data_IF_253496588770
#
_entry.id   IF_253496588770
#
_cell.length_a   1.000
_cell.length_b   1.000
_cell.length_c   1.000
_cell.angle_alpha   90.00
_cell.angle_beta   90.00
_cell.angle_gamma   90.00
#
_symmetry.space_group_name_H-M   'P 1'
#
loop_
_entity.id
_entity.type
_entity.pdbx_description
1 polymer ?
#
# COMPACT_ATOMS: atom_id res chain seq x y z
N UNK A 1 24.64 -39.95 -32.63
CA UNK A 1 23.63 -39.39 -33.19
C UNK A 1 23.10 -38.98 -34.38
N UNK A 2 21.99 -39.72 -35.51
CA UNK A 2 22.05 -39.41 -36.72
C UNK A 2 22.19 -37.71 -36.94
N UNK A 3 22.38 -37.86 -38.54
CA UNK A 3 22.82 -36.14 -39.10
C UNK A 3 21.24 -35.82 -38.70
N UNK A 4 21.56 -34.39 -38.50
CA UNK A 4 19.97 -33.87 -37.94
C UNK A 4 18.98 -33.95 -37.01
N UNK A 5 19.83 -34.88 -36.02
CA UNK A 5 18.85 -35.25 -34.55
C UNK A 5 19.62 -34.18 -33.53
N UNK A 6 18.53 -33.73 -33.16
CA UNK A 6 18.72 -32.51 -31.68
C UNK A 6 18.82 -33.26 -30.19
N UNK A 7 19.94 -33.39 -29.37
CA UNK A 7 19.86 -33.73 -28.35
C UNK A 7 19.39 -32.63 -26.95
N UNK A 8 18.65 -32.39 -26.41
CA UNK A 8 18.46 -31.29 -25.43
C UNK A 8 18.69 -32.09 -23.88
N UNK A 9 19.58 -31.06 -22.76
CA UNK A 9 20.02 -31.49 -22.10
C UNK A 9 19.54 -30.58 -21.21
N UNK A 10 18.93 -31.24 -19.83
CA UNK A 10 18.28 -30.59 -18.84
C UNK A 10 18.92 -30.44 -17.32
N UNK A 11 19.31 -29.90 -17.09
CA UNK A 11 20.56 -29.55 -15.31
C UNK A 11 19.69 -28.90 -14.95
N UNK A 12 19.32 -28.50 -13.50
CA UNK A 12 18.91 -27.86 -12.00
C UNK A 12 20.13 -27.08 -11.78
N UNK A 13 20.22 -25.79 -12.00
CA UNK A 13 20.90 -24.33 -11.96
C UNK A 13 20.75 -24.42 -10.86
N UNK A 14 21.98 -25.02 -9.48
CA UNK A 14 22.17 -24.51 -8.28
C UNK A 14 22.94 -23.19 -7.98
N UNK A 15 21.84 -22.04 -7.46
CA UNK A 15 22.03 -20.71 -6.84
C UNK A 15 22.95 -21.51 -5.40
N UNK A 16 23.63 -20.44 -5.25
CA UNK A 16 24.15 -20.58 -3.62
C UNK A 16 22.92 -19.92 -2.77
N UNK A 17 23.68 -19.42 -1.78
CA UNK A 17 22.54 -18.63 -0.81
C UNK A 17 22.70 -17.12 -1.42
N UNK A 18 21.43 -16.37 -1.56
CA UNK A 18 21.98 -14.82 -2.73
C UNK A 18 22.33 -14.12 -1.19
N UNK A 19 23.99 -14.01 -1.24
CA UNK A 19 24.48 -13.09 -0.12
C UNK A 19 24.17 -12.05 -1.45
N UNK A 20 24.23 -11.03 -0.60
CA UNK A 20 24.45 -9.50 -1.36
C UNK A 20 25.44 -9.15 -2.54
N UNK A 21 26.55 -9.94 -2.42
CA UNK A 21 27.47 -9.77 -3.70
C UNK A 21 27.01 -10.53 -4.56
N UNK A 22 26.34 -11.70 -4.34
CA UNK A 22 26.38 -12.45 -5.49
C UNK A 22 24.88 -12.22 -6.63
N UNK A 23 25.40 -11.14 -7.28
CA UNK A 23 24.32 -10.43 -8.01
C UNK A 23 23.91 -11.34 -9.29
N UNK A 24 24.37 -12.40 -9.42
CA UNK A 24 24.37 -13.57 -11.24
C UNK A 24 24.61 -14.70 -11.15
N UNK A 25 24.03 -15.50 -11.34
CA UNK A 25 24.24 -16.58 -11.02
C UNK A 25 24.41 -17.18 -12.71
N UNK A 26 25.55 -17.94 -13.13
CA UNK A 26 26.03 -17.89 -14.50
C UNK A 26 26.07 -19.88 -14.53
N UNK A 27 25.10 -20.11 -15.73
CA UNK A 27 24.62 -21.79 -16.00
C UNK A 27 26.10 -21.86 -17.33
N UNK A 28 27.10 -22.14 -16.88
CA UNK A 28 28.16 -22.33 -18.03
C UNK A 28 27.83 -24.36 -18.30
N UNK A 29 27.86 -24.42 -19.33
CA UNK A 29 27.72 -25.69 -19.82
C UNK A 29 29.15 -25.80 -20.63
N UNK A 30 29.50 -27.16 -20.46
CA UNK A 30 30.44 -27.73 -21.72
C UNK A 30 30.02 -28.88 -22.10
N UNK A 31 30.06 -29.32 -23.10
CA UNK A 31 29.55 -30.36 -24.11
C UNK A 31 30.92 -31.25 -24.64
N UNK A 32 31.15 -32.84 -23.83
CA UNK A 32 32.52 -33.34 -24.06
C UNK A 32 31.58 -34.67 -25.13
N UNK A 33 32.23 -35.10 -26.21
CA UNK A 33 31.60 -36.21 -27.05
C UNK A 33 32.72 -37.17 -27.46
N UNK A 34 32.54 -38.58 -27.64
CA UNK A 34 33.45 -39.43 -28.04
C UNK A 34 32.99 -40.25 -28.53
N UNK A 35 33.27 -40.85 -29.74
CA UNK A 35 32.75 -41.93 -30.15
C UNK A 35 33.68 -43.35 -30.11
N UNK A 36 34.66 -43.37 -29.21
CA UNK A 36 35.09 -44.50 -28.53
C UNK A 36 35.67 -44.13 -27.12
N UNK A 37 36.19 -45.38 -26.48
CA UNK A 37 35.91 -45.11 -25.09
C UNK A 37 37.45 -44.48 -24.97
N UNK A 38 38.14 -44.91 -26.05
CA UNK A 38 39.50 -44.16 -25.54
C UNK A 38 40.05 -43.43 -27.00
N UNK A 39 39.17 -43.22 -27.69
CA UNK A 39 39.36 -41.88 -28.44
C UNK A 39 39.33 -40.57 -28.17
N UNK A 40 40.02 -39.67 -29.64
CA UNK A 40 39.71 -38.39 -29.14
C UNK A 40 37.96 -37.89 -28.94
N UNK A 41 38.59 -37.28 -28.08
CA UNK A 41 36.71 -36.57 -27.41
C UNK A 41 36.92 -35.08 -28.38
N UNK A 42 35.39 -34.57 -28.91
CA UNK A 42 35.50 -33.21 -29.54
C UNK A 42 34.91 -32.44 -27.82
N UNK A 43 35.34 -31.12 -27.59
CA UNK A 43 34.53 -30.50 -26.91
C UNK A 43 33.88 -29.34 -27.92
N UNK A 44 32.63 -28.91 -27.21
CA UNK A 44 31.93 -28.20 -27.57
C UNK A 44 31.60 -26.91 -26.38
N UNK A 45 31.47 -25.77 -25.77
CA UNK A 45 31.26 -25.10 -24.91
C UNK A 45 29.75 -24.59 -25.71
N UNK A 46 29.19 -23.53 -24.84
CA UNK A 46 28.39 -22.29 -24.52
C UNK A 46 28.48 -21.22 -25.56
N UNK A 47 28.28 -20.83 -26.42
CA UNK A 47 28.22 -19.64 -27.33
C UNK A 47 28.59 -18.36 -26.05
N UNK A 48 27.25 -18.27 -25.53
CA UNK A 48 27.29 -17.32 -24.13
C UNK A 48 26.55 -18.18 -23.35
N UNK A 49 27.02 -17.62 -22.30
CA UNK A 49 27.08 -18.18 -20.48
C UNK A 49 25.63 -17.64 -20.39
N UNK A 50 24.02 -18.35 -20.41
CA UNK A 50 22.76 -17.83 -19.35
C UNK A 50 23.47 -17.79 -18.10
N UNK A 51 23.05 -16.43 -18.10
CA UNK A 51 22.73 -15.69 -16.26
C UNK A 51 21.92 -15.13 -15.51
N UNK A 52 21.08 -15.84 -15.09
CA UNK A 52 20.33 -15.12 -13.73
C UNK A 52 20.37 -14.07 -13.07
N UNK A 53 20.15 -12.91 -13.50
CA UNK A 53 20.35 -11.64 -12.60
C UNK A 53 19.64 -11.95 -11.37
N UNK A 54 20.30 -11.35 -9.50
CA UNK A 54 19.67 -12.14 -8.75
C UNK A 54 19.70 -10.57 -7.94
N UNK A 55 18.35 -9.36 -7.98
CA UNK A 55 18.71 -8.13 -6.93
C UNK A 55 17.96 -8.63 -5.50
N UNK A 56 18.85 -8.58 -4.67
CA UNK A 56 18.66 -8.61 -3.03
C UNK A 56 17.79 -7.17 -2.66
N UNK A 57 17.01 -6.88 -2.68
CA UNK A 57 15.52 -6.27 -2.10
C UNK A 57 15.66 -6.15 -0.65
N UNK A 58 16.65 -5.56 0.44
CA UNK A 58 16.27 -5.47 1.89
C UNK A 58 15.78 -4.59 2.31
N UNK A 59 14.33 -5.28 2.80
CA UNK A 59 13.58 -3.94 3.33
C UNK A 59 13.84 -3.70 4.81
N UNK A 60 14.10 -2.17 4.58
CA UNK A 60 14.85 -1.55 5.97
C UNK A 60 14.64 -0.04 6.15
N UNK A 61 13.85 -0.18 7.31
CA UNK A 61 13.44 1.46 7.65
C UNK A 61 13.82 1.35 9.06
N UNK A 62 14.13 2.71 9.63
CA UNK A 62 13.81 3.12 11.21
C UNK A 62 12.77 4.29 11.28
N UNK A 63 12.25 4.24 12.50
CA UNK A 63 11.19 5.22 13.15
C UNK A 63 11.29 5.39 14.39
N UNK A 64 11.43 6.41 14.37
CA UNK A 64 11.45 7.08 16.02
C UNK A 64 10.51 8.55 16.38
N UNK A 65 10.08 8.18 17.74
CA UNK A 65 9.16 9.42 18.61
C UNK A 65 9.92 10.17 19.43
N UNK A 66 10.00 11.53 19.55
CA UNK A 66 10.74 11.99 20.42
C UNK A 66 9.62 13.25 20.66
N UNK A 67 9.24 13.31 22.00
CA UNK A 67 8.09 14.46 22.94
C UNK A 67 9.20 15.57 23.75
N UNK A 68 9.01 16.95 22.83
CA UNK A 68 9.38 17.70 24.15
C UNK A 68 8.63 18.50 24.74
N UNK A 69 8.69 19.14 26.06
CA UNK A 69 7.58 20.24 26.38
C UNK A 69 7.89 21.44 25.58
N UNK A 70 6.96 22.31 25.24
CA UNK A 70 7.31 23.37 25.20
C UNK A 70 6.71 24.34 26.66
N UNK A 71 7.08 25.81 26.35
CA UNK A 71 7.02 26.40 27.56
C UNK A 71 5.41 27.08 27.60
N UNK A 72 5.23 26.74 28.81
CA UNK A 72 3.58 26.78 29.21
C UNK A 72 3.14 24.87 30.11
N UNK A 73 2.00 25.18 30.87
CA UNK A 73 1.11 23.68 31.06
C UNK A 73 0.70 22.62 29.50
N UNK A 74 0.59 21.82 29.58
CA UNK A 74 0.05 21.21 28.19
C UNK A 74 0.65 21.14 27.56
N UNK A 75 1.70 21.75 27.15
CA UNK A 75 2.01 22.22 25.47
C UNK A 75 3.55 21.34 24.72
N UNK A 76 3.25 20.39 23.79
CA UNK A 76 4.32 19.76 23.90
C UNK A 76 5.03 19.80 22.25
N UNK A 77 6.02 19.64 21.79
CA UNK A 77 6.68 19.34 20.62
C UNK A 77 6.81 18.04 20.03
N UNK A 78 5.91 17.53 19.42
CA UNK A 78 6.23 15.99 18.81
C UNK A 78 7.11 15.98 17.58
N UNK A 79 8.41 15.22 17.65
CA UNK A 79 8.92 14.69 16.35
C UNK A 79 9.21 13.62 15.70
N UNK A 80 8.44 13.27 14.71
CA UNK A 80 8.74 11.67 14.46
C UNK A 80 9.97 11.88 13.43
N UNK A 81 10.64 10.96 13.51
CA UNK A 81 11.95 10.77 11.98
C UNK A 81 11.65 9.77 11.77
N UNK A 82 11.28 9.21 10.59
CA UNK A 82 11.31 8.06 9.53
C UNK A 82 12.45 8.09 8.68
N UNK A 83 13.35 7.08 8.81
CA UNK A 83 14.40 7.39 7.38
C UNK A 83 14.58 5.73 6.80
N UNK A 84 13.92 6.00 5.42
CA UNK A 84 14.15 4.92 4.22
C UNK A 84 15.71 4.33 4.16
N UNK A 85 16.04 3.32 5.13
CA UNK A 85 17.57 2.49 5.45
C UNK A 85 17.18 0.98 4.06
N UNK A 86 15.91 0.93 3.10
CA UNK A 86 16.01 -0.01 2.35
C UNK A 86 16.97 0.25 1.10
N UNK A 87 16.77 -0.68 0.00
CA UNK A 87 17.28 -0.79 -1.22
C UNK A 87 16.61 -0.04 -2.14
N UNK A 88 14.83 0.32 -2.18
CA UNK A 88 14.43 0.59 -2.91
C UNK A 88 13.47 2.20 -2.58
N UNK A 89 12.40 2.67 -3.12
CA UNK A 89 11.84 3.52 -2.91
C UNK A 89 10.57 3.37 -2.12
N UNK A 90 10.04 3.47 -1.16
CA UNK A 90 8.39 3.72 -0.92
C UNK A 90 7.60 4.08 -0.99
N UNK A 91 6.69 3.32 -1.25
CA UNK A 91 5.09 4.12 -1.87
C UNK A 91 4.44 4.34 -0.28
N UNK A 92 3.25 5.40 -0.68
CA UNK A 92 2.33 5.46 0.43
C UNK A 92 2.94 4.90 1.78
N UNK A 93 3.75 5.70 2.28
CA UNK A 93 4.10 5.94 3.93
C UNK A 93 3.15 6.45 4.51
N UNK A 94 2.42 5.58 5.07
CA UNK A 94 1.36 5.76 6.21
C UNK A 94 2.39 6.51 7.85
N UNK A 95 2.80 7.22 7.96
CA UNK A 95 3.10 7.61 9.85
C UNK A 95 1.59 7.96 10.71
N UNK A 96 1.80 6.64 11.53
CA UNK A 96 0.79 6.88 12.69
C UNK A 96 1.00 7.44 13.52
N UNK A 97 0.20 8.14 14.53
CA UNK A 97 0.17 8.37 15.88
C UNK A 97 -0.93 8.87 16.17
N UNK A 98 -1.02 8.09 17.99
CA UNK A 98 -2.81 8.20 18.51
C UNK A 98 -1.77 8.92 19.46
N UNK A 99 -3.13 9.99 19.71
CA UNK A 99 -3.06 11.25 20.54
C UNK A 99 -3.96 11.21 21.64
N UNK A 100 -3.38 11.24 22.77
CA UNK A 100 -4.84 10.65 24.12
C UNK A 100 -5.96 12.31 23.74
N UNK A 101 -7.09 11.62 24.59
CA UNK A 101 -8.62 12.67 24.39
C UNK A 101 -8.24 13.69 24.77
N UNK A 102 -7.49 13.96 25.74
CA UNK A 102 -6.93 15.24 25.93
C UNK A 102 -5.92 16.26 25.19
N UNK A 103 -5.57 15.96 24.14
CA UNK A 103 -4.65 16.61 23.50
C UNK A 103 -5.14 17.04 22.33
N UNK A 104 -5.05 18.24 21.21
CA UNK A 104 -5.06 18.32 20.39
C UNK A 104 -4.10 18.54 19.36
N UNK A 105 -3.75 18.25 18.16
CA UNK A 105 -2.93 18.38 17.41
C UNK A 105 -3.11 19.69 16.77
N UNK A 106 -1.95 20.50 16.89
CA UNK A 106 -1.53 22.02 16.09
C UNK A 106 -0.66 22.07 15.37
N UNK A 107 -0.26 22.80 14.32
CA UNK A 107 1.13 23.60 13.38
C UNK A 107 1.87 22.12 13.30
N UNK A 108 1.49 21.28 12.30
CA UNK A 108 1.99 19.89 11.66
C UNK A 108 2.89 20.89 10.52
N UNK A 109 4.07 20.15 10.54
CA UNK A 109 4.50 20.32 8.88
C UNK A 109 5.76 18.64 8.83
N UNK A 110 6.11 18.35 7.60
CA UNK A 110 6.46 17.12 7.27
C UNK A 110 7.66 17.74 6.02
N UNK A 111 8.96 17.56 6.72
CA UNK A 111 10.07 17.95 5.44
C UNK A 111 10.77 16.41 5.39
N UNK A 112 11.42 16.57 4.00
CA UNK A 112 11.97 15.51 3.17
C UNK A 112 13.20 15.66 3.44
N UNK A 113 14.32 14.95 2.51
CA UNK A 113 15.66 15.19 1.85
C UNK A 113 16.04 16.69 1.85
N UNK A 114 17.12 16.95 2.44
CA UNK A 114 17.86 18.51 2.72
C UNK A 114 16.52 19.50 3.84
N UNK A 115 15.72 19.15 4.41
CA UNK A 115 14.96 19.43 5.36
C UNK A 115 13.86 20.80 4.55
N UNK A 116 13.89 20.22 3.49
CA UNK A 116 12.46 21.19 2.82
C UNK A 116 11.07 20.43 2.99
N UNK A 117 10.11 21.43 3.13
CA UNK A 117 8.79 21.14 3.50
C UNK A 117 8.32 20.81 2.47
N UNK A 118 7.63 19.65 2.70
CA UNK A 118 7.04 18.76 1.68
C UNK A 118 5.38 19.15 1.86
N UNK A 119 4.64 19.51 0.80
CA UNK A 119 3.31 19.70 0.23
C UNK A 119 2.49 18.90 -0.39
N UNK A 120 3.13 17.52 -0.48
CA UNK A 120 2.57 16.35 -1.31
C UNK A 120 2.21 15.63 0.01
N UNK A 121 2.20 16.07 1.24
CA UNK A 121 1.57 15.10 2.32
C UNK A 121 -0.30 15.33 3.11
N UNK A 122 -0.55 14.55 2.89
CA UNK A 122 -2.04 14.38 3.37
C UNK A 122 -2.28 13.93 4.66
N UNK A 123 -2.75 14.69 5.44
CA UNK A 123 -3.27 14.10 7.59
C UNK A 123 -4.58 13.89 7.31
N UNK A 124 -4.94 12.54 7.85
CA UNK A 124 -6.39 12.35 8.70
C UNK A 124 -5.96 11.75 9.76
N UNK A 125 -7.40 12.66 10.80
CA UNK A 125 -7.62 12.85 12.05
C UNK A 125 -9.03 11.61 12.33
N UNK A 126 -8.73 10.85 12.79
CA UNK A 126 -10.02 9.79 13.11
C UNK A 126 -9.84 9.62 15.27
N UNK A 127 -11.13 10.60 15.37
CA UNK A 127 -11.17 10.04 16.68
C UNK A 127 -12.10 8.78 17.15
N UNK A 128 -11.71 7.97 18.11
CA UNK A 128 -11.99 6.80 18.70
C UNK A 128 -11.74 6.62 20.10
N UNK A 129 -12.45 5.12 20.91
CA UNK A 129 -12.03 5.28 21.86
C UNK A 129 -10.76 5.20 22.67
N UNK A 130 -9.65 5.28 22.58
CA UNK A 130 -8.30 5.26 23.03
C UNK A 130 -7.48 6.85 22.51
N UNK A 131 -8.60 7.79 21.96
CA UNK A 131 -7.93 9.13 21.63
C UNK A 131 -8.00 9.81 19.92
N UNK A 132 -7.40 10.25 19.41
CA UNK A 132 -7.23 10.70 17.99
C UNK A 132 -6.22 10.38 17.58
N UNK A 133 -6.18 9.02 16.09
CA UNK A 133 -5.56 8.73 15.66
C UNK A 133 -4.75 9.81 14.32
N UNK A 134 -4.03 9.94 14.28
CA UNK A 134 -3.55 10.72 13.12
C UNK A 134 -2.57 10.19 12.16
N UNK A 135 -2.97 10.16 11.04
CA UNK A 135 -2.34 9.27 9.62
C UNK A 135 -1.37 10.31 9.02
N UNK A 136 -0.48 10.40 8.63
CA UNK A 136 0.52 11.48 7.62
C UNK A 136 0.75 10.06 6.83
N UNK A 137 -0.01 10.73 5.07
CA UNK A 137 0.40 9.99 4.01
C UNK A 137 1.19 10.35 3.10
N UNK A 138 2.23 9.97 2.89
CA UNK A 138 3.52 10.16 1.87
C UNK A 138 3.44 9.16 0.80
N UNK A 139 3.11 9.68 -0.40
CA UNK A 139 3.23 9.29 -1.40
C UNK A 139 4.45 7.96 -2.20
N UNK A 140 5.75 8.93 -2.01
CA UNK A 140 6.79 8.26 -2.04
C UNK A 140 8.07 8.94 -1.43
N UNK A 141 8.92 7.96 -0.80
CA UNK A 141 10.16 7.95 -0.20
C UNK A 141 11.23 7.38 -0.32
N UNK A 142 12.56 8.55 -1.00
CA UNK A 142 13.14 7.83 -1.98
C UNK A 142 14.20 6.68 -0.79
N UNK A 143 15.01 6.11 -1.11
CA UNK A 143 15.92 5.26 -0.79
C UNK A 143 17.10 6.67 -0.02
N UNK A 144 17.28 5.91 1.64
CA UNK A 144 17.87 6.95 2.30
C UNK A 144 17.55 8.14 2.68
N UNK A 145 16.13 8.55 1.96
CA UNK A 145 15.62 9.62 2.79
C UNK A 145 15.06 9.47 3.99
N UNK A 146 15.23 10.76 4.57
CA UNK A 146 15.13 10.61 6.18
C UNK A 146 13.94 12.12 6.26
N UNK A 147 12.84 11.69 6.23
CA UNK A 147 11.55 12.07 6.90
C UNK A 147 11.36 12.78 8.12
N UNK A 148 11.00 14.13 8.42
CA UNK A 148 10.73 14.55 9.70
C UNK A 148 9.41 15.40 9.74
N UNK A 149 8.71 14.37 10.65
CA UNK A 149 7.10 15.11 11.16
C UNK A 149 7.88 15.69 12.37
N UNK A 150 7.16 16.79 12.52
CA UNK A 150 7.03 17.83 13.28
C UNK A 150 5.58 18.52 13.70
N UNK A 151 5.06 18.44 14.85
CA UNK A 151 3.84 19.34 15.44
C UNK A 151 3.64 19.69 16.84
N UNK A 152 2.93 20.21 17.01
CA UNK A 152 2.74 20.61 18.17
C UNK A 152 1.06 20.06 18.74
N UNK A 153 1.40 19.82 20.18
CA UNK A 153 0.07 19.41 21.17
C UNK A 153 -0.46 20.37 22.09
N UNK A 154 -1.43 20.48 22.11
CA UNK A 154 -1.70 21.27 23.01
C UNK A 154 -3.53 20.72 23.91
N UNK A 155 -2.93 20.88 25.12
CA UNK A 155 -4.23 19.60 25.88
C UNK A 155 -3.99 20.57 27.30
N UNK A 156 -5.20 19.87 27.71
CA UNK A 156 -5.02 19.93 29.29
C UNK A 156 -4.76 18.90 30.24
N UNK A 157 -3.84 19.20 31.39
CA UNK A 157 -3.51 18.25 32.61
C UNK A 157 -1.59 17.84 32.07
N UNK A 158 -1.09 16.95 32.86
CA UNK A 158 0.10 16.75 32.85
C UNK A 158 -0.24 15.24 32.57
N UNK A 159 0.25 14.88 31.36
CA UNK A 159 0.67 13.53 30.97
C UNK A 159 1.68 12.81 30.59
N UNK A 160 2.51 11.88 31.17
CA UNK A 160 3.52 10.93 31.23
C UNK A 160 4.02 11.17 29.67
N UNK A 161 5.50 11.68 29.85
CA UNK A 161 6.07 11.81 28.19
C UNK A 161 6.17 10.65 28.23
N UNK A 162 6.42 9.35 28.84
CA UNK A 162 6.42 7.74 28.29
C UNK A 162 5.59 7.13 27.37
N UNK A 163 3.95 8.01 27.85
CA UNK A 163 2.99 7.72 26.99
C UNK A 163 3.01 7.89 25.64
N UNK A 164 2.99 9.52 25.72
CA UNK A 164 3.35 10.09 24.63
C UNK A 164 4.38 10.02 23.65
N UNK A 165 5.74 9.86 23.78
CA UNK A 165 6.79 8.92 23.28
C UNK A 165 6.75 7.43 22.77
N UNK A 166 5.74 7.04 22.89
CA UNK A 166 4.97 5.50 22.12
C UNK A 166 4.47 6.19 20.71
N UNK A 167 5.60 5.17 19.87
CA UNK A 167 5.67 5.51 18.25
C UNK A 167 4.15 4.04 18.22
N UNK A 168 3.44 4.57 17.18
CA UNK A 168 1.90 4.04 17.19
C UNK A 168 2.46 3.10 15.91
N UNK A 169 3.18 3.32 14.76
CA UNK A 169 4.14 2.49 13.66
C UNK A 169 3.70 3.28 12.50
N UNK A 170 4.77 2.35 11.85
CA UNK A 170 4.54 3.11 10.03
C UNK A 170 4.07 2.21 9.68
N UNK A 171 3.51 2.40 8.23
CA UNK A 171 2.58 1.28 7.37
C UNK A 171 3.28 1.87 5.82
N UNK A 172 3.67 1.26 5.03
CA UNK A 172 3.70 1.71 3.13
C UNK A 172 2.99 0.57 2.31
N UNK A 173 2.99 1.04 1.38
CA UNK A 173 2.34 0.30 0.26
C UNK A 173 3.33 -0.39 0.13
N UNK A 174 3.59 -0.51 -1.44
CA UNK A 174 4.86 -1.22 -2.49
C UNK A 174 5.66 -0.80 -2.20
N UNK A 175 7.11 -1.40 -2.65
CA UNK A 175 8.38 -0.89 -3.11
C UNK A 175 8.34 -0.54 -4.57
N UNK A 176 8.89 0.77 -4.34
CA UNK A 176 8.92 0.75 -5.89
C UNK A 176 10.53 0.47 -6.32
N UNK A 177 10.68 -0.70 -6.83
CA UNK A 177 11.67 -1.51 -7.27
C UNK A 177 12.36 -0.72 -8.69
N UNK A 178 13.63 0.12 -8.99
CA UNK A 178 14.05 0.50 -10.12
C UNK A 178 13.74 -0.34 -10.83
N UNK A 179 12.78 -0.29 -12.28
CA UNK A 179 12.75 -0.90 -13.33
C UNK A 179 14.42 -0.89 -13.80
N UNK A 180 15.04 -2.18 -13.88
CA UNK A 180 16.24 -2.20 -14.28
C UNK A 180 15.96 -2.64 -15.81
N UNK A 181 16.78 -1.34 -16.45
CA UNK A 181 17.06 -1.31 -18.11
C UNK A 181 16.74 -2.46 -18.59
N UNK A 182 14.92 -2.43 -19.23
CA UNK A 182 14.39 -3.14 -20.06
C UNK A 182 15.22 -2.90 -21.59
N UNK A 183 15.77 -1.65 -21.30
CA UNK A 183 16.10 -1.25 -23.02
C UNK A 183 18.07 -1.55 -23.12
N UNK A 184 18.41 -1.84 -22.12
CA UNK A 184 19.76 -2.78 -22.15
C UNK A 184 20.37 -3.76 -23.23
N UNK A 185 19.30 -4.90 -23.15
CA UNK A 185 19.37 -5.91 -23.84
C UNK A 185 18.59 -5.77 -25.06
N UNK A 186 18.71 -4.84 -25.69
CA UNK A 186 18.54 -4.84 -27.33
C UNK A 186 19.98 -4.48 -28.14
N UNK A 187 20.97 -4.63 -27.94
CA UNK A 187 22.14 -4.25 -29.02
C UNK A 187 22.66 -5.34 -29.55
N UNK A 188 22.03 -6.28 -30.24
CA UNK A 188 22.25 -7.47 -30.81
C UNK A 188 21.15 -8.47 -31.18
N UNK A 189 20.44 -7.68 -32.03
CA UNK A 189 19.70 -8.80 -32.96
C UNK A 189 18.80 -7.94 -34.14
N UNK A 190 19.39 -6.94 -34.65
CA UNK A 190 18.84 -6.48 -36.02
C UNK A 190 18.81 -7.65 -37.05
N UNK A 191 17.11 -8.44 -36.82
CA UNK A 191 16.87 -8.69 -37.86
C UNK A 191 15.21 -9.27 -38.17
N UNK A 192 14.13 -9.06 -38.61
CA UNK A 192 12.99 -9.46 -38.64
C UNK A 192 12.26 -9.90 -36.96
N UNK A 193 11.13 -9.30 -36.85
CA UNK A 193 10.26 -9.21 -36.97
C UNK A 193 9.33 -7.96 -36.63
N UNK A 194 8.55 -7.37 -37.51
CA UNK A 194 7.39 -6.49 -37.80
C UNK A 194 6.16 -7.16 -37.30
N UNK A 195 5.41 -5.96 -36.26
CA UNK A 195 3.95 -6.67 -35.96
C UNK A 195 3.58 -8.19 -34.92
N UNK A 196 4.04 -7.38 -33.86
CA UNK A 196 2.43 -7.62 -32.96
C UNK A 196 2.31 -6.59 -31.87
N UNK A 197 1.75 -5.57 -31.93
CA UNK A 197 0.80 -5.07 -30.37
C UNK A 197 -0.06 -6.22 -30.04
N UNK A 198 0.89 -6.61 -28.75
CA UNK A 198 -0.06 -7.34 -28.06
C UNK A 198 -0.82 -6.22 -26.73
N UNK A 199 -1.75 -6.42 -27.31
CA UNK A 199 -3.12 -5.97 -26.42
C UNK A 199 -2.78 -6.21 -24.68
N UNK A 200 -2.08 -4.92 -24.02
CA UNK A 200 -1.82 -4.89 -22.76
C UNK A 200 -3.35 -5.28 -22.12
N UNK A 201 -4.18 -6.21 -21.91
CA UNK A 201 -5.53 -6.16 -21.31
C UNK A 201 -5.43 -5.72 -19.61
N UNK A 202 -4.31 -5.75 -19.12
CA UNK A 202 -4.15 -5.43 -17.41
C UNK A 202 -4.95 -3.93 -17.55
N UNK A 203 -5.60 -4.03 -16.28
CA UNK A 203 -6.93 -2.71 -15.89
C UNK A 203 -5.56 -2.13 -15.63
N UNK A 204 -5.36 -0.69 -15.87
CA UNK A 204 -4.33 0.52 -15.78
C UNK A 204 -3.19 0.84 -16.79
N UNK A 205 -2.96 -0.50 -18.01
CA UNK A 205 -1.91 0.13 -18.67
C UNK A 205 0.09 0.48 -18.20
N UNK A 206 -0.26 -0.39 -16.99
CA UNK A 206 1.43 -0.40 -16.66
C UNK A 206 0.85 1.43 -14.96
N UNK A 207 0.12 1.86 -14.69
CA UNK A 207 0.06 2.45 -13.60
C UNK A 207 0.04 1.53 -12.46
N UNK A 208 0.52 2.20 -11.57
CA UNK A 208 0.59 1.46 -10.05
C UNK A 208 -0.38 2.56 -9.01
N UNK A 209 -0.99 1.77 -8.60
CA UNK A 209 -2.00 2.20 -6.81
C UNK A 209 -1.71 1.12 -5.55
N UNK A 210 -2.05 1.92 -4.98
CA UNK A 210 -2.79 1.27 -3.42
C UNK A 210 -4.29 0.36 -4.03
N UNK A 211 -3.84 -0.81 -3.60
CA UNK A 211 -5.09 -1.35 -3.85
C UNK A 211 -6.53 -1.40 -2.80
N UNK A 212 -5.92 -1.36 -1.52
CA UNK A 212 -6.55 -0.34 -0.47
C UNK A 212 -7.38 0.52 -0.37
N UNK A 213 -6.48 1.54 -0.86
CA UNK A 213 -7.08 3.18 -1.07
C UNK A 213 -8.09 3.27 -2.39
N UNK A 214 -7.74 2.20 -3.23
CA UNK A 214 -8.94 2.06 -4.57
C UNK A 214 -9.98 1.78 -3.95
N UNK A 215 -9.91 0.51 -3.14
CA UNK A 215 -11.44 0.15 -2.55
C UNK A 215 -11.80 0.98 -1.66
N UNK A 216 -11.59 1.55 -0.85
CA UNK A 216 -11.89 2.52 -0.09
C UNK A 216 -12.41 3.52 -0.21
N UNK A 217 -11.86 4.06 -1.69
CA UNK A 217 -12.68 5.48 -2.29
C UNK A 217 -13.65 4.81 -3.37
N UNK A 218 -13.61 3.22 -3.48
CA UNK A 218 -14.67 2.85 -4.38
C UNK A 218 -15.95 2.44 -3.40
N UNK A 219 -15.55 2.10 -2.64
CA UNK A 219 -16.71 1.99 -1.56
C UNK A 219 -17.31 3.35 -0.96
N UNK A 220 -16.66 4.45 -0.70
CA UNK A 220 -17.35 5.59 -0.15
C UNK A 220 -17.92 6.09 -1.13
N UNK A 221 -17.76 6.09 -2.47
CA UNK A 221 -18.20 6.77 -3.57
C UNK A 221 -19.20 5.52 -4.25
N UNK A 222 -19.82 4.14 -3.68
CA UNK A 222 -20.49 3.91 -4.10
C UNK A 222 -20.20 2.50 -5.65
N UNK A 223 -19.10 2.83 -5.95
CA UNK A 223 -18.85 1.81 -6.96
C UNK A 223 -18.54 0.33 -6.62
N UNK A 224 -19.12 -0.67 -7.09
CA UNK A 224 -19.19 -1.84 -6.56
C UNK A 224 -17.58 -2.17 -7.50
N UNK A 225 -17.06 -3.60 -6.38
CA UNK A 225 -15.99 -4.16 -6.74
C UNK A 225 -15.85 -4.64 -7.97
N UNK A 226 -16.99 -5.18 -8.84
CA UNK A 226 -16.93 -5.54 -9.85
C UNK A 226 -16.75 -4.85 -11.09
N UNK A 227 -16.92 -3.34 -10.54
CA UNK A 227 -16.17 -2.75 -12.20
C UNK A 227 -15.41 -1.93 -11.60
N UNK A 228 -14.43 -2.59 -10.82
CA UNK A 228 -13.02 -2.09 -10.43
C UNK A 228 -11.95 -1.88 -11.30
N UNK A 229 -11.99 -2.82 -12.55
CA UNK A 229 -11.17 -3.01 -13.74
C UNK A 229 -11.44 -1.62 -14.45
N UNK A 230 -12.91 -1.54 -15.02
CA UNK A 230 -13.35 -0.57 -15.69
C UNK A 230 -13.03 1.41 -14.90
N UNK A 231 -13.03 1.16 -13.98
CA UNK A 231 -13.08 2.48 -12.82
C UNK A 231 -11.25 2.35 -12.81
N UNK A 232 -10.44 1.83 -12.99
CA UNK A 232 -8.98 1.83 -12.90
C UNK A 232 -8.97 2.82 -14.45
N UNK A 233 -9.58 1.49 -15.93
CA UNK A 233 -8.88 2.51 -16.87
C UNK A 233 -9.82 3.82 -16.92
N UNK A 234 -10.52 4.27 -16.31
CA UNK A 234 -11.21 5.75 -15.63
C UNK A 234 -10.23 6.63 -15.30
N UNK A 235 -9.84 6.19 -14.17
CA UNK A 235 -8.98 6.90 -13.27
C UNK A 235 -7.37 6.80 -13.72
N UNK A 236 -7.22 6.17 -14.70
CA UNK A 236 -5.45 6.72 -15.31
C UNK A 236 -5.58 8.02 -15.99
N UNK A 237 -6.72 8.65 -16.50
CA UNK A 237 -7.09 9.66 -16.83
C UNK A 237 -6.87 11.10 -16.17
N UNK A 238 -7.42 10.53 -14.65
CA UNK A 238 -6.90 11.29 -13.89
C UNK A 238 -5.46 11.79 -13.21
N UNK A 239 -4.59 11.05 -13.75
CA UNK A 239 -2.92 11.34 -13.14
C UNK A 239 -2.89 12.88 -13.61
N UNK A 240 -2.67 13.92 -13.04
CA UNK A 240 -2.54 15.51 -13.10
C UNK A 240 -0.90 15.98 -13.01
N UNK A 241 0.04 14.61 -12.80
CA UNK A 241 1.32 14.47 -12.48
C UNK A 241 2.29 14.06 -13.65
N UNK A 242 1.49 13.08 -14.13
CA UNK A 242 2.16 12.21 -15.58
C UNK A 242 3.09 11.26 -14.76
N UNK A 243 3.10 10.33 -13.43
CA UNK A 243 4.16 9.82 -12.89
C UNK A 243 3.51 8.23 -13.06
N UNK A 244 2.45 8.34 -13.48
CA UNK A 244 2.26 6.51 -13.75
C UNK A 244 1.60 6.36 -12.45
N UNK A 245 1.29 6.87 -11.56
CA UNK A 245 1.00 6.26 -10.18
C UNK A 245 -0.11 6.97 -9.61
N UNK A 246 -1.42 6.61 -9.43
CA UNK A 246 -2.53 6.98 -9.32
C UNK A 246 -2.55 7.40 -7.59
N UNK A 247 -2.55 8.53 -7.06
CA UNK A 247 -2.84 9.19 -6.21
C UNK A 247 -4.23 9.13 -5.53
N UNK A 248 -4.78 8.69 -3.91
CA UNK A 248 -5.64 9.12 -3.21
C UNK A 248 -6.39 10.00 -4.06
N UNK A 249 -6.17 11.16 -4.01
CA UNK A 249 -6.57 12.52 -4.63
C UNK A 249 -7.21 12.55 -5.67
N UNK A 250 -6.59 11.77 -6.64
CA UNK A 250 -6.28 11.57 -7.73
C UNK A 250 -7.34 10.30 -8.23
N UNK A 251 -7.79 9.25 -8.05
CA UNK A 251 -8.83 8.07 -7.54
C UNK A 251 -9.82 9.14 -6.76
N UNK A 252 -10.04 9.82 -5.78
CA UNK A 252 -11.42 10.68 -5.54
C UNK A 252 -11.49 11.08 -6.47
N UNK A 253 -10.83 12.30 -6.97
CA UNK A 253 -11.38 12.46 -8.50
C UNK A 253 -11.73 11.90 -9.66
N UNK A 254 -11.30 11.03 -9.60
CA UNK A 254 -11.45 9.35 -10.73
C UNK A 254 -12.90 9.67 -9.69
N UNK A 255 -13.14 9.10 -9.08
CA UNK A 255 -14.38 8.78 -7.87
C UNK A 255 -15.60 9.72 -8.35
N UNK A 256 -15.27 10.35 -8.55
CA UNK A 256 -16.58 11.88 -8.48
C UNK A 256 -16.70 11.95 -9.96
N UNK A 257 -15.80 11.98 -10.72
CA UNK A 257 -16.25 12.10 -11.93
C UNK A 257 -16.59 10.30 -12.62
N UNK A 258 -16.33 9.37 -12.20
CA UNK A 258 -17.09 8.20 -12.14
C UNK A 258 -18.66 7.91 -12.67
N UNK A 259 -19.45 8.02 -13.75
CA UNK A 259 -20.62 8.06 -14.34
C UNK A 259 -20.12 6.91 -14.70
N UNK A 260 -20.42 5.63 -13.50
CA UNK A 260 -20.60 4.35 -13.88
C UNK A 260 -21.31 4.05 -15.20
N UNK A 261 -21.05 2.96 -15.97
CA UNK A 261 -21.68 2.51 -17.33
C UNK A 261 -23.57 2.14 -16.79
N UNK A 262 -23.93 2.68 -16.08
CA UNK A 262 -25.29 2.55 -16.64
C UNK A 262 -25.97 2.95 -17.85
N UNK A 263 -26.22 1.82 -18.93
CA UNK A 263 -27.36 1.29 -19.90
C UNK A 263 -26.47 2.61 -21.11
N UNK A 264 -26.20 1.60 -22.31
CA UNK A 264 -26.30 1.84 -23.28
C UNK A 264 -28.08 2.02 -23.62
N UNK A 265 -27.79 3.83 -23.79
CA UNK A 265 -28.93 4.56 -24.29
C UNK A 265 -28.42 5.06 -24.94
N UNK A 266 -28.51 5.65 -25.78
CA UNK A 266 -28.27 7.13 -26.80
C UNK A 266 -29.36 7.19 -27.91
N UNK A 267 -30.12 8.08 -28.51
CA UNK A 267 -29.86 9.67 -27.67
C UNK A 267 -31.57 10.04 -27.63
N UNK A 268 -32.38 11.31 -26.52
CA UNK A 268 -33.57 11.79 -27.03
C UNK A 268 -32.37 13.08 -27.04
N UNK A 269 -32.63 13.67 -28.70
CA UNK A 269 -32.58 15.13 -28.79
C UNK A 269 -33.59 16.20 -28.37
N UNK A 270 -32.53 17.20 -28.05
CA UNK A 270 -33.64 18.67 -27.95
C UNK A 270 -34.81 18.77 -26.83
N UNK A 271 -34.42 20.00 -26.14
CA UNK A 271 -34.35 20.77 -26.06
C UNK A 271 -34.70 22.16 -24.59
N UNK A 272 -33.99 23.27 -24.67
CA UNK A 272 -34.06 24.44 -23.68
C UNK A 272 -34.49 25.17 -24.88
N UNK A 273 -35.01 26.66 -23.80
CA UNK A 273 -35.77 26.68 -22.41
C UNK A 273 -36.94 27.91 -22.36
N UNK A 274 -37.93 27.71 -21.44
CA UNK A 274 -38.80 28.69 -21.51
C UNK A 274 -38.42 28.82 -19.53
N UNK A 275 -38.54 30.65 -19.04
CA UNK A 275 -38.75 30.82 -18.00
C UNK A 275 -40.55 31.23 -18.12
N UNK A 276 -41.05 31.16 -16.65
CA UNK A 276 -41.77 32.27 -16.33
C UNK A 276 -42.03 31.55 -14.56
N UNK A 277 -41.74 33.12 -13.87
CA UNK A 277 -42.08 32.91 -12.47
C UNK A 277 -43.44 32.50 -12.19
N UNK A 278 -43.94 32.00 -10.82
CA UNK A 278 -44.85 32.41 -9.57
C UNK A 278 -44.13 31.96 -8.49
N UNK A 279 -44.39 32.97 -7.59
CA UNK A 279 -44.06 32.87 -6.00
C UNK A 279 -45.62 32.23 -5.66
N UNK A 280 -45.22 31.18 -4.66
CA UNK A 280 -45.95 31.59 -3.10
C UNK A 280 -45.41 30.52 -1.96
N UNK A 281 -44.55 31.18 -0.86
CA UNK A 281 -44.78 30.89 0.82
C UNK A 281 -45.29 29.65 1.41
N UNK A 282 -44.94 29.07 2.25
CA UNK A 282 -45.35 28.81 3.44
C UNK A 282 -44.47 27.47 3.83
N UNK A 283 -43.29 28.06 4.97
CA UNK A 283 -44.05 27.81 6.37
C UNK A 283 -44.81 26.45 6.85
N UNK A 284 -43.93 25.43 7.73
CA UNK A 284 -43.80 25.34 8.90
C UNK A 284 -42.80 23.96 9.15
N UNK A 285 -41.98 24.33 10.32
CA UNK A 285 -41.21 23.34 11.21
C UNK A 285 -42.32 23.53 12.24
N UNK A 286 -42.30 22.58 13.76
CA UNK A 286 -41.97 20.98 13.67
C UNK A 286 -43.37 20.62 14.74
N UNK A 287 -42.81 19.24 14.99
CA UNK A 287 -43.17 18.71 16.52
C UNK A 287 -42.28 17.60 17.00
N UNK A 288 -41.82 17.78 17.94
CA UNK A 288 -41.66 16.92 19.02
C UNK A 288 -42.20 15.98 19.69
N UNK A 289 -42.00 14.80 20.19
CA UNK A 289 -42.75 14.20 21.38
C UNK A 289 -41.22 13.16 21.84
N UNK A 290 -41.50 14.28 23.53
CA UNK A 290 -40.92 13.14 23.65
C UNK A 290 -41.16 12.04 24.82
N UNK A 291 -40.79 10.50 25.51
CA UNK A 291 -41.29 9.76 26.17
C UNK A 291 -39.96 8.51 26.99
N UNK A 292 -40.08 10.00 28.35
CA UNK A 292 -39.59 9.01 29.55
C UNK A 292 -39.51 7.55 29.53
N UNK A 293 -38.08 7.65 30.66
CA UNK A 293 -37.41 6.76 31.34
C UNK A 293 -38.39 5.80 32.12
N UNK A 294 -37.78 4.55 32.17
CA UNK A 294 -38.36 3.36 33.18
C UNK A 294 -36.77 2.70 33.57
N UNK A 295 -36.41 3.11 34.95
CA UNK A 295 -35.26 1.96 35.49
C UNK A 295 -36.26 0.81 36.24
N UNK A 296 -35.77 -0.33 35.93
CA UNK A 296 -35.85 -1.63 36.70
C UNK A 296 -34.43 -2.88 37.19
N UNK A 297 -34.25 -2.60 38.37
CA UNK A 297 -33.21 -3.37 39.06
C UNK A 297 -33.37 -4.73 39.34
N UNK A 298 -31.94 -5.21 39.63
CA UNK A 298 -31.72 -6.57 40.03
C UNK A 298 -31.93 -7.89 38.86
N UNK A 299 -30.66 -8.37 39.09
CA UNK A 299 -30.56 -9.91 38.85
C UNK A 299 -28.67 -10.27 39.12
N UNK A 300 -28.31 -10.40 40.52
CA UNK A 300 -27.83 -11.03 40.94
C UNK A 300 -27.43 -12.73 40.35
N UNK A 301 -26.34 -12.97 39.30
CA UNK A 301 -26.24 -14.29 38.94
C UNK A 301 -24.45 -14.34 38.53
N UNK A 302 -24.08 -15.57 39.70
CA UNK A 302 -22.88 -16.22 40.05
C UNK A 302 -22.10 -16.58 38.65
N UNK A 303 -21.47 -16.19 37.99
CA UNK A 303 -20.05 -16.61 36.95
C UNK A 303 -19.21 -17.23 37.75
N UNK A 304 -19.03 -18.46 36.96
CA UNK A 304 -18.15 -19.45 37.25
C UNK A 304 -17.18 -19.25 35.95
N UNK A 305 -16.00 -18.78 36.37
CA UNK A 305 -15.03 -18.69 35.59
C UNK A 305 -14.47 -19.97 34.92
N UNK A 306 -14.74 -19.81 33.28
CA UNK A 306 -14.03 -21.02 32.74
C UNK A 306 -13.20 -20.15 31.83
N UNK A 307 -12.40 -20.43 32.32
CA UNK A 307 -10.69 -19.49 31.77
C UNK A 307 -10.66 -20.13 30.17
N UNK A 308 -11.25 -19.28 28.99
CA UNK A 308 -10.81 -19.08 27.78
C UNK A 308 -9.64 -18.45 27.42
N UNK A 309 -8.67 -19.44 26.53
CA UNK A 309 -8.01 -18.84 25.88
C UNK A 309 -7.82 -18.41 24.07
N UNK A 310 -7.02 -16.80 23.73
CA UNK A 310 -7.77 -16.86 22.91
C UNK A 310 -6.35 -17.17 21.54
N UNK A 311 -7.12 -17.34 20.27
CA UNK A 311 -6.03 -17.62 19.47
C UNK A 311 -5.28 -16.30 18.53
N UNK A 312 -4.07 -16.66 18.35
CA UNK A 312 -3.31 -15.79 17.96
C UNK A 312 -2.86 -15.46 16.85
N UNK A 313 -4.00 -16.24 15.93
CA UNK A 313 -4.13 -16.49 14.10
C UNK A 313 -5.97 -15.34 13.76
N UNK A 314 -7.08 -16.08 14.56
CA UNK A 314 -7.95 -16.05 13.72
C UNK A 314 -8.72 -15.12 15.51
N UNK A 315 -8.32 -14.67 16.24
CA UNK A 315 -8.64 -14.07 17.96
C UNK A 315 -10.29 -14.85 18.20
N UNK A 316 -10.71 -16.11 18.02
CA UNK A 316 -11.49 -16.98 18.57
C UNK A 316 -11.03 -17.44 19.79
N UNK A 317 -12.31 -16.88 20.87
CA UNK A 317 -11.95 -17.87 22.45
C UNK A 317 -12.29 -19.29 22.27
N UNK A 318 -11.07 -20.20 22.88
CA UNK A 318 -10.87 -21.21 22.76
C UNK A 318 -10.83 -21.54 24.59
N UNK A 319 -11.30 -22.99 24.61
CA UNK A 319 -11.56 -23.91 25.89
C UNK A 319 -9.90 -23.46 26.17
N UNK A 320 -9.75 -23.74 27.62
CA UNK A 320 -8.17 -23.80 28.32
C UNK A 320 -7.21 -25.12 27.46
N UNK A 321 -8.45 -26.10 27.83
CA UNK A 321 -8.03 -27.89 27.81
C UNK A 321 -7.59 -27.77 25.59
N UNK A 322 -8.15 -26.91 25.25
CA UNK A 322 -8.45 -27.13 23.76
C UNK A 322 -6.76 -26.79 22.99
N UNK A 323 -6.11 -28.02 22.76
CA UNK A 323 -4.51 -28.29 22.18
C UNK A 323 -4.87 -27.53 20.76
N UNK A 324 -5.85 -27.50 19.77
CA UNK A 324 -5.75 -26.14 18.77
C UNK A 324 -7.28 -25.91 18.23
N UNK A 325 -7.08 -24.95 17.63
CA UNK A 325 -7.98 -23.88 17.17
C UNK A 325 -8.60 -24.66 15.59
N UNK A 326 -9.61 -23.88 15.70
CA UNK A 326 -11.09 -23.96 14.16
C UNK A 326 -9.98 -24.03 13.07
N UNK A 327 -9.07 -22.52 13.19
CA UNK A 327 -8.32 -22.36 12.09
C UNK A 327 -6.97 -23.05 11.83
N UNK A 328 -6.93 -24.66 12.39
CA UNK A 328 -5.55 -25.58 12.61
C UNK A 328 -4.55 -24.79 13.26
N UNK A 329 -4.97 -23.69 14.05
CA UNK A 329 -3.23 -22.98 15.16
C UNK A 329 -3.55 -24.08 16.43
N UNK A 330 -1.96 -24.51 16.49
CA UNK A 330 -1.88 -25.25 17.89
C UNK A 330 -1.14 -24.69 19.43
N UNK A 331 -1.83 -24.44 20.11
CA UNK A 331 -1.89 -23.82 21.60
C UNK A 331 -0.81 -24.59 22.10
#
# INVERSE_FOLDING_TARGET
LAPGKKLTISYPLVAPDPTPGNEMVAGPARCEFSAERFGPVCTRDVEEVPILKVKHNRRNFSAGKSVMPMGGKGRYEVLILFENNGDNALQDVCINDLLPSNFELKDWSVRGAGRDKRNDVSLESTSGDNGVLNVWTIPVVEKGERLEVSFEIKGDGEVDAEVLNQFHGVTFGDEIEDEIDKDEEVSQQEEAVEDESLDSEQPGDGYKWREDVLLRVMEAHGIDASFRDDFVRHAVKFDDDDNMYLKKSEIEAAAAAWEGTESAEEPSEEEIPDETQAEVTGEEEPTVEEVEVQQEEVGETTEETTESKNCPICGNSNSMDATTCECGFSF
#
